data_IF_869014290179
#
_entry.id   IF_869014290179
#
_cell.length_a   1.000
_cell.length_b   1.000
_cell.length_c   1.000
_cell.angle_alpha   90.00
_cell.angle_beta   90.00
_cell.angle_gamma   90.00
#
_symmetry.space_group_name_H-M   'P 1'
#
loop_
_entity.id
_entity.type
_entity.pdbx_description
1 polymer ?
#
# COMPACT_ATOMS: atom_id res chain seq x y z
N UNK A 1 14.39 10.86 -9.62
CA UNK A 1 13.38 11.39 -9.83
C UNK A 1 12.52 10.14 -9.72
N UNK A 2 11.40 9.97 -8.93
CA UNK A 2 10.78 9.04 -7.84
C UNK A 2 9.48 8.74 -9.41
N UNK A 3 9.20 7.63 -8.84
CA UNK A 3 8.19 6.52 -9.57
C UNK A 3 7.26 6.38 -7.93
N UNK A 4 6.22 6.17 -8.28
CA UNK A 4 4.61 6.10 -7.38
C UNK A 4 3.89 4.38 -7.92
N UNK A 5 3.78 4.13 -6.92
CA UNK A 5 2.82 2.95 -7.21
C UNK A 5 1.60 2.51 -6.20
N UNK A 6 0.51 2.57 -5.95
CA UNK A 6 -0.45 2.49 -5.77
C UNK A 6 -1.20 0.90 -5.96
N UNK A 7 -1.43 0.28 -4.29
CA UNK A 7 -2.07 -0.74 -4.34
C UNK A 7 -3.26 -0.75 -3.37
N UNK A 8 -4.24 -1.25 -3.87
CA UNK A 8 -5.39 -1.13 -3.29
C UNK A 8 -5.86 -2.88 -2.26
N UNK A 9 -5.97 -2.59 -1.10
CA UNK A 9 -6.10 -4.10 -0.33
C UNK A 9 -7.54 -3.89 -0.13
N UNK A 10 -8.11 -5.03 -0.33
CA UNK A 10 -9.60 -5.47 -0.56
C UNK A 10 -10.40 -5.19 0.99
N UNK A 11 -11.12 -4.49 1.27
CA UNK A 11 -11.60 -4.95 2.88
C UNK A 11 -11.46 -5.88 3.37
N UNK A 12 -11.85 -7.79 2.58
CA UNK A 12 -11.96 -8.64 3.34
C UNK A 12 -10.64 -9.38 3.54
N UNK A 13 -9.42 -8.40 2.76
CA UNK A 13 -8.45 -9.24 3.32
C UNK A 13 -7.79 -8.60 4.20
N UNK A 14 -7.99 -7.67 5.09
CA UNK A 14 -7.71 -6.77 5.96
C UNK A 14 -8.05 -7.48 7.48
N UNK A 15 -7.03 -7.81 8.23
CA UNK A 15 -7.19 -8.69 9.13
C UNK A 15 -6.83 -7.85 10.60
N UNK A 16 -7.44 -8.12 11.61
CA UNK A 16 -7.19 -7.36 12.50
C UNK A 16 -5.52 -7.34 12.93
N UNK A 17 -5.03 -8.23 13.07
CA UNK A 17 -3.19 -7.96 13.21
C UNK A 17 -2.68 -7.31 11.88
N UNK A 18 -3.26 -7.38 11.22
CA UNK A 18 -2.98 -6.88 9.65
C UNK A 18 -1.78 -7.34 9.22
N UNK A 19 -1.78 -8.82 8.83
CA UNK A 19 -0.57 -9.69 8.63
C UNK A 19 -1.00 -9.72 7.39
N UNK A 20 -1.82 -9.75 6.74
CA UNK A 20 -1.63 -9.26 5.14
C UNK A 20 -0.89 -7.83 4.33
N UNK A 21 -1.80 -7.55 5.47
CA UNK A 21 -0.82 -5.63 5.07
C UNK A 21 0.43 -5.47 5.34
N UNK A 22 1.00 -6.12 6.54
CA UNK A 22 2.52 -6.08 6.17
C UNK A 22 2.97 -7.00 5.84
N UNK A 23 2.78 -8.22 5.16
CA UNK A 23 3.45 -8.84 4.18
C UNK A 23 3.54 -8.37 2.56
N UNK A 24 2.07 -7.52 2.44
CA UNK A 24 2.63 -6.57 1.43
C UNK A 24 3.42 -5.75 1.20
N UNK A 25 3.61 -4.96 2.48
CA UNK A 25 4.47 -3.84 2.66
C UNK A 25 5.90 -4.58 2.94
N UNK A 26 6.22 -5.46 3.06
CA UNK A 26 7.33 -6.29 3.36
C UNK A 26 7.75 -6.97 1.60
N UNK A 27 6.97 -7.38 0.98
CA UNK A 27 7.42 -7.30 -0.08
C UNK A 27 7.37 -6.42 -1.39
N UNK A 28 7.08 -5.05 -0.73
CA UNK A 28 7.28 -3.91 -1.41
C UNK A 28 8.46 -3.39 -1.26
N UNK A 29 8.57 -3.75 -0.05
CA UNK A 29 10.04 -3.07 0.29
C UNK A 29 11.12 -3.40 0.36
N UNK A 30 11.33 -5.18 0.21
CA UNK A 30 11.82 -5.83 -0.89
C UNK A 30 12.48 -5.46 -2.59
N UNK A 31 11.38 -5.05 -2.93
CA UNK A 31 11.78 -4.51 -4.24
C UNK A 31 12.29 -3.18 -4.17
N UNK A 32 12.36 -2.32 -3.04
CA UNK A 32 13.01 -1.19 -3.05
C UNK A 32 11.23 0.10 -3.12
N UNK A 33 10.74 -0.82 -2.78
CA UNK A 33 9.57 0.59 -2.31
C UNK A 33 9.22 0.97 -1.12
N UNK A 34 9.23 2.38 -0.90
CA UNK A 34 8.97 2.70 0.42
C UNK A 34 7.38 3.25 0.01
N UNK A 35 6.35 2.71 1.59
CA UNK A 35 5.61 3.53 1.92
C UNK A 35 5.43 4.89 2.34
N UNK A 36 4.48 5.52 1.14
CA UNK A 36 4.71 7.23 1.64
C UNK A 36 3.46 7.61 1.88
N UNK A 37 2.18 6.60 2.17
CA UNK A 37 0.64 7.34 2.57
C UNK A 37 0.20 6.08 2.89
N UNK A 38 -0.72 5.85 3.64
CA UNK A 38 -1.79 4.88 4.08
C UNK A 38 -3.20 5.49 4.13
N UNK A 39 -4.35 4.90 3.43
CA UNK A 39 -5.55 5.92 3.74
C UNK A 39 -6.38 4.91 3.88
N UNK A 40 -7.92 4.51 3.94
CA UNK A 40 -8.78 3.83 4.02
C UNK A 40 -10.03 4.65 3.12
N UNK A 41 -10.39 4.07 1.51
CA UNK A 41 -11.53 4.70 1.27
C UNK A 41 -12.61 4.69 1.61
N UNK A 42 -13.05 5.75 2.18
CA UNK A 42 -14.10 5.96 2.98
C UNK A 42 -15.53 6.29 1.91
N UNK A 43 -15.35 6.24 0.70
CA UNK A 43 -16.48 6.50 -0.47
C UNK A 43 -17.89 5.96 -0.31
N UNK A 44 -17.71 4.37 0.89
CA UNK A 44 -18.56 3.61 0.73
C UNK A 44 -18.89 3.71 2.29
N UNK A 45 -20.59 3.43 2.69
CA UNK A 45 -20.94 3.47 3.60
C UNK A 45 -20.60 2.62 4.74
N UNK A 46 -19.84 1.65 4.38
CA UNK A 46 -18.45 1.06 5.23
C UNK A 46 -17.23 1.27 5.32
N UNK A 47 -16.50 0.66 6.20
CA UNK A 47 -14.95 1.01 6.41
C UNK A 47 -14.93 0.27 5.15
N UNK A 48 -14.06 1.24 4.29
CA UNK A 48 -13.59 0.62 2.97
C UNK A 48 -12.42 0.31 2.90
N UNK A 49 -11.89 -0.27 1.42
CA UNK A 49 -10.33 -0.74 1.26
C UNK A 49 -9.46 0.53 1.49
N UNK A 50 -8.17 -0.31 2.14
CA UNK A 50 -6.99 0.23 2.36
C UNK A 50 -6.13 0.89 1.15
N UNK A 51 -5.99 2.00 1.01
CA UNK A 51 -5.11 2.66 -0.02
C UNK A 51 -3.44 2.67 0.01
N UNK A 52 -2.62 2.03 0.09
CA UNK A 52 -1.00 2.29 0.25
C UNK A 52 -0.41 2.98 -1.32
N UNK A 53 0.10 4.03 -0.97
CA UNK A 53 0.96 5.03 -2.28
C UNK A 53 2.19 4.16 -1.66
N UNK A 54 3.23 3.65 -2.75
CA UNK A 54 4.65 3.65 -2.61
C UNK A 54 5.31 4.16 -3.50
N UNK A 55 6.75 4.68 -3.23
CA UNK A 55 7.38 5.45 -3.79
C UNK A 55 8.52 4.93 -3.96
N UNK A 56 9.51 4.73 -5.22
CA UNK A 56 10.51 4.16 -5.22
C UNK A 56 11.42 5.44 -6.43
N UNK A 57 13.13 5.72 -5.86
CA UNK A 57 13.97 6.25 -6.82
C UNK A 57 14.33 5.56 -8.07
N UNK A 58 14.09 6.64 -9.25
CA UNK A 58 14.15 5.62 -10.48
C UNK A 58 15.20 6.12 -11.03
N UNK A 59 16.57 5.43 -10.98
CA UNK A 59 17.87 5.74 -11.88
C UNK A 59 17.33 5.76 -13.38
N UNK A 60 17.22 7.21 -13.61
CA UNK A 60 17.02 7.37 -15.30
C UNK A 60 18.97 7.37 -15.94
N UNK A 61 19.49 6.56 -16.24
CA UNK A 61 21.27 6.04 -16.67
C UNK A 61 20.75 6.56 -17.98
#
# INVERSE_FOLDING_TARGET
MKTYKIIEIQRKFIKKDYSYTEGVMESEANDGWEVVSVAFDMSKDICGDMVIVFSRERNDV
#
